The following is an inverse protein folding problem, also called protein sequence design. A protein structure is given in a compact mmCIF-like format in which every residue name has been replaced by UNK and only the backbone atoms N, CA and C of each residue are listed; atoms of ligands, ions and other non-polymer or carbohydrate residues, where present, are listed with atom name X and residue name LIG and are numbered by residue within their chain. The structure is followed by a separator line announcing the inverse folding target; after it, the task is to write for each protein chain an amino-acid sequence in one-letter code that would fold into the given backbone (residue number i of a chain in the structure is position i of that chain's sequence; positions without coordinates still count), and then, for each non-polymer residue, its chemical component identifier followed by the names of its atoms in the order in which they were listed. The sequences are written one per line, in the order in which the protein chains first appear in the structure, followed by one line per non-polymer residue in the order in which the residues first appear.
data_IF_140817238999
#
_entry.id   IF_140817238999
#
_cell.length_a   1.000
_cell.length_b   1.000
_cell.length_c   1.000
_cell.angle_alpha   90.00
_cell.angle_beta   90.00
_cell.angle_gamma   90.00
#
_symmetry.space_group_name_H-M   'P 1'
#
loop_
_entity.id
_entity.type
_entity.pdbx_description
1 polymer ?
#
# COMPACT_ATOMS: atom_id res chain seq x y z
N UNK A 1 12.32 -8.91 -16.20
CA UNK A 1 11.56 -7.45 -15.34
C UNK A 1 10.25 -7.21 -15.84
N UNK A 2 10.22 -7.08 -17.21
CA UNK A 2 8.79 -7.05 -18.23
C UNK A 2 8.04 -8.38 -18.25
N UNK A 3 8.31 -9.67 -18.19
CA UNK A 3 7.94 -10.94 -18.10
C UNK A 3 7.45 -10.69 -16.67
N UNK A 4 7.75 -10.72 -15.49
CA UNK A 4 7.25 -10.68 -14.08
C UNK A 4 6.73 -9.86 -14.10
N UNK A 5 6.21 -8.31 -14.78
CA UNK A 5 5.51 -7.27 -14.57
C UNK A 5 4.12 -7.93 -15.13
N UNK A 6 4.57 -8.74 -16.47
CA UNK A 6 2.88 -9.07 -17.03
C UNK A 6 2.49 -10.31 -16.35
N UNK A 7 3.05 -11.14 -15.73
CA UNK A 7 3.03 -11.81 -14.53
C UNK A 7 1.99 -11.36 -13.45
N UNK A 8 2.43 -10.19 -12.69
CA UNK A 8 1.55 -9.85 -11.44
C UNK A 8 -0.01 -8.94 -12.49
N UNK A 9 0.34 -8.67 -13.21
CA UNK A 9 -1.30 -7.43 -14.18
C UNK A 9 -1.84 -8.58 -14.22
N UNK A 10 -1.37 -9.63 -14.57
CA UNK A 10 -2.47 -10.87 -15.08
C UNK A 10 -3.00 -11.80 -13.61
N UNK A 11 -2.25 -11.27 -12.82
CA UNK A 11 -2.71 -12.66 -11.23
C UNK A 11 -4.25 -11.86 -10.94
N UNK A 12 -5.09 -12.69 -11.12
CA UNK A 12 -6.49 -12.65 -10.21
C UNK A 12 -6.93 -12.43 -9.21
N UNK A 13 -5.68 -12.73 -8.23
CA UNK A 13 -5.97 -13.21 -6.47
C UNK A 13 -5.41 -11.99 -6.47
N UNK A 14 -4.64 -10.79 -7.07
CA UNK A 14 -4.79 -9.23 -6.51
C UNK A 14 -5.85 -8.50 -6.97
N UNK A 15 -6.98 -8.49 -6.23
CA UNK A 15 -8.06 -7.74 -6.39
C UNK A 15 -7.54 -6.78 -6.37
N UNK A 16 -7.61 -5.72 -7.38
CA UNK A 16 -7.07 -4.39 -7.35
C UNK A 16 -8.56 -3.80 -7.40
N UNK A 17 -8.29 -2.66 -6.52
CA UNK A 17 -8.96 -1.68 -6.62
C UNK A 17 -8.82 -0.52 -7.70
N UNK A 18 -7.74 -1.02 -8.29
CA UNK A 18 -7.27 -0.45 -9.61
C UNK A 18 -7.56 -1.08 -11.00
N UNK A 19 -7.85 -0.61 -11.94
CA UNK A 19 -7.44 -1.26 -13.05
C UNK A 19 -6.61 -1.63 -13.76
N UNK A 20 -6.52 -2.57 -14.22
CA UNK A 20 -5.07 -2.49 -15.41
C UNK A 20 -4.40 -1.73 -15.85
N UNK A 21 -5.39 -0.69 -16.30
CA UNK A 21 -5.46 0.56 -17.41
C UNK A 21 -4.49 1.57 -16.29
N UNK A 22 -5.61 1.95 -15.09
CA UNK A 22 -4.54 2.68 -13.78
C UNK A 22 -3.34 2.18 -13.76
N UNK A 23 -2.66 0.89 -13.32
CA UNK A 23 -1.53 0.22 -13.33
C UNK A 23 -0.62 0.66 -14.39
N UNK A 24 -0.91 0.24 -15.78
CA UNK A 24 0.07 0.66 -16.76
C UNK A 24 -0.07 2.22 -16.92
N UNK A 25 -0.89 3.01 -16.57
CA UNK A 25 -0.76 4.51 -16.39
C UNK A 25 0.30 5.09 -15.64
N UNK A 26 0.09 4.62 -14.50
CA UNK A 26 1.26 4.69 -13.38
C UNK A 26 2.68 4.47 -13.44
N UNK A 27 3.15 3.07 -14.36
CA UNK A 27 4.16 3.04 -14.84
C UNK A 27 4.28 3.52 -15.84
N UNK A 28 4.03 3.68 -16.74
CA UNK A 28 4.83 5.03 -17.97
C UNK A 28 4.59 6.01 -16.86
N UNK A 29 4.28 6.80 -16.17
CA UNK A 29 4.19 7.67 -15.62
C UNK A 29 5.53 7.76 -14.57
N UNK A 30 5.86 6.52 -13.75
CA UNK A 30 7.28 6.34 -12.82
C UNK A 30 8.16 6.26 -14.00
N UNK A 31 8.11 5.75 -15.12
CA UNK A 31 9.37 5.85 -16.26
C UNK A 31 9.68 6.95 -16.25
N UNK A 32 8.62 8.39 -16.55
CA UNK A 32 9.02 9.08 -17.12
C UNK A 32 9.68 9.94 -16.02
N UNK A 33 9.78 9.78 -14.58
CA UNK A 33 10.38 10.20 -13.33
C UNK A 33 11.75 10.39 -13.88
N UNK A 34 12.67 11.64 -12.92
CA UNK A 34 14.06 11.31 -12.63
C UNK A 34 14.56 10.46 -11.28
N UNK A 35 15.85 10.15 -11.26
CA UNK A 35 16.10 8.97 -10.97
C UNK A 35 15.99 9.17 -9.50
N UNK A 36 16.17 10.89 -8.99
CA UNK A 36 15.52 11.50 -7.46
C UNK A 36 13.92 11.08 -7.25
N UNK A 37 13.41 11.85 -8.24
CA UNK A 37 11.89 11.43 -7.97
C UNK A 37 11.74 10.14 -7.44
N UNK A 38 12.43 9.02 -8.44
CA UNK A 38 12.36 7.43 -8.83
C UNK A 38 12.03 6.80 -7.38
N UNK A 39 13.78 7.59 -6.63
CA UNK A 39 13.82 7.24 -5.10
C UNK A 39 13.51 7.90 -4.30
N UNK A 40 12.67 8.83 -4.20
CA UNK A 40 11.46 9.48 -3.38
C UNK A 40 10.41 9.07 -3.14
N UNK A 41 9.60 8.28 -4.45
CA UNK A 41 8.54 7.76 -4.70
C UNK A 41 8.62 6.15 -3.90
N UNK A 42 9.41 5.24 -4.28
CA UNK A 42 9.89 3.92 -3.56
C UNK A 42 9.96 4.30 -2.23
N UNK A 43 10.83 5.00 -1.61
CA UNK A 43 10.72 5.75 -0.12
C UNK A 43 9.70 5.79 0.92
N UNK A 44 8.63 6.49 -0.10
CA UNK A 44 6.99 6.64 0.22
C UNK A 44 6.64 5.36 0.35
N UNK A 45 7.04 4.79 -0.88
CA UNK A 45 5.76 2.85 -0.71
C UNK A 45 6.43 2.26 0.36
N UNK A 46 7.54 2.56 0.89
CA UNK A 46 8.36 1.54 1.83
C UNK A 46 7.91 2.19 3.20
N UNK A 47 7.48 3.50 3.52
CA UNK A 47 7.33 4.07 4.88
C UNK A 47 6.18 4.01 4.87
N UNK A 48 4.97 3.76 3.64
CA UNK A 48 3.46 3.38 3.95
C UNK A 48 3.17 1.92 4.24
N UNK A 49 4.22 1.24 3.59
CA UNK A 49 4.13 -0.78 3.83
C UNK A 49 4.83 -0.61 5.46
N UNK A 50 5.05 0.38 6.19
CA UNK A 50 5.26 0.06 7.83
C UNK A 50 4.34 0.91 8.79
N UNK A 51 3.00 1.41 8.02
CA UNK A 51 1.85 1.55 8.66
C UNK A 51 1.42 0.59 9.19
N UNK A 52 1.46 -1.13 8.75
CA UNK A 52 0.28 -1.78 9.03
C UNK A 52 0.61 -2.15 10.29
N UNK A 53 -0.84 -1.99 11.07
CA UNK A 53 -0.62 -2.41 13.01
C UNK A 53 -1.06 -3.11 12.76
N UNK A 54 -1.07 -4.72 13.77
CA UNK A 54 -1.73 -5.84 13.93
C UNK A 54 -2.94 -4.97 15.14
N UNK A 55 -3.92 -5.26 14.97
CA UNK A 55 -4.99 -5.15 15.98
C UNK A 55 -4.81 -5.17 17.37
N UNK A 56 -3.73 -6.43 18.01
CA UNK A 56 -3.37 -6.64 19.48
C UNK A 56 -2.33 -5.19 19.32
N UNK A 57 -1.56 -4.80 18.57
CA UNK A 57 -0.61 -3.59 19.12
C UNK A 57 -0.57 -2.28 18.79
N UNK A 58 -2.13 -2.32 18.40
CA UNK A 58 -3.13 -0.59 18.64
C UNK A 58 -2.97 -0.08 19.31
N UNK A 59 -2.88 -0.20 20.81
CA UNK A 59 -2.82 0.02 21.94
C UNK A 59 -0.96 0.37 22.51
N UNK A 60 -0.15 -0.15 21.97
CA UNK A 60 1.13 0.15 22.07
C UNK A 60 1.66 1.52 21.36
N UNK A 61 2.12 2.38 22.39
CA UNK A 61 2.25 3.81 22.42
C UNK A 61 3.48 4.24 21.33
N UNK A 62 3.92 3.35 20.96
CA UNK A 62 5.36 3.37 20.25
C UNK A 62 4.47 3.36 18.63
N UNK A 63 3.58 3.12 18.65
CA UNK A 63 2.98 3.41 17.23
C UNK A 63 2.37 4.53 16.54
N UNK A 64 2.05 5.68 17.88
CA UNK A 64 1.44 6.69 17.96
C UNK A 64 0.46 7.07 17.15
N UNK A 65 -0.44 5.80 17.23
CA UNK A 65 -1.96 5.58 16.77
C UNK A 65 -2.97 6.63 17.22
N UNK A 66 -3.89 7.17 16.30
CA UNK A 66 -4.90 8.02 17.32
C UNK A 66 -5.86 7.29 17.57
N UNK A 67 -6.87 7.79 18.33
CA UNK A 67 -7.78 7.28 19.45
C UNK A 67 -8.84 7.05 18.02
N UNK A 68 -9.28 7.75 17.22
CA UNK A 68 -10.12 7.04 15.98
C UNK A 68 -9.91 6.07 15.54
N UNK A 69 -8.64 6.06 14.91
CA UNK A 69 -7.94 5.08 13.93
C UNK A 69 -8.21 3.35 14.89
N UNK A 70 -7.97 3.93 15.82
CA UNK A 70 -7.87 2.54 17.37
C UNK A 70 -9.54 1.96 17.05
N UNK A 71 -10.06 2.99 17.26
CA UNK A 71 -12.01 2.97 17.36
C UNK A 71 -12.70 2.53 15.93
N UNK A 72 -11.76 2.93 14.60
CA UNK A 72 -12.26 2.53 13.36
C UNK A 72 -12.15 0.52 13.38
N UNK A 73 -10.53 0.61 13.89
CA UNK A 73 -10.03 -0.52 13.63
C UNK A 73 -10.98 -1.83 14.13
N UNK A 74 -11.31 -1.08 15.67
CA UNK A 74 -12.04 -2.11 16.63
C UNK A 74 -13.47 -2.46 16.00
N UNK A 75 -14.40 -1.35 15.58
CA UNK A 75 -15.12 -1.34 15.13
C UNK A 75 -15.23 -2.41 14.07
N UNK A 76 -14.44 -2.94 13.40
CA UNK A 76 -14.21 -3.67 12.01
C UNK A 76 -14.27 -5.22 12.48
N UNK A 77 -13.81 -5.48 14.13
CA UNK A 77 -13.39 -6.49 14.87
C UNK A 77 -14.65 -6.76 15.97
N UNK A 78 -15.67 -6.35 16.18
CA UNK A 78 -16.59 -6.05 16.76
C UNK A 78 -18.11 -6.67 16.31
N UNK A 79 -17.72 -6.40 15.65
CA UNK A 79 -19.26 -7.06 14.29
C UNK A 79 -19.46 -8.11 14.18
N UNK A 80 -18.80 -9.33 15.42
CA UNK A 80 -18.71 -10.44 15.43
C UNK A 80 -18.90 -11.08 16.13
#
# INVERSE_FOLDING_TARGET
IESVKASIYTDERIVPYLTKQELADADKDFENLTLEEKKQVLSKLVDKNKLYVNASDMDDETYQISDADKAFTKSFYEEA
#
